data_IF_687326682877
#
_entry.id   IF_687326682877
#
_cell.length_a   1.000
_cell.length_b   1.000
_cell.length_c   1.000
_cell.angle_alpha   90.00
_cell.angle_beta   90.00
_cell.angle_gamma   90.00
#
_symmetry.space_group_name_H-M   'P 1'
#
loop_
_entity.id
_entity.type
_entity.pdbx_description
1 polymer ?
#
# COMPACT_ATOMS: atom_id res chain seq x y z
N UNK A 1 -35.14 8.36 23.47
CA UNK A 1 -35.02 8.10 22.41
C UNK A 1 -33.97 8.80 21.03
N UNK A 2 -32.48 8.48 21.72
CA UNK A 2 -31.89 9.66 20.81
C UNK A 2 -31.59 9.09 19.46
N UNK A 3 -31.78 10.18 18.66
CA UNK A 3 -31.82 9.85 17.04
C UNK A 3 -31.10 8.74 16.64
N UNK A 4 -31.81 7.61 15.85
CA UNK A 4 -31.11 6.31 15.25
C UNK A 4 -30.50 6.54 13.86
N UNK A 5 -30.57 8.24 13.24
CA UNK A 5 -30.00 8.48 11.81
C UNK A 5 -28.27 8.76 12.40
N UNK A 6 -27.56 8.04 12.89
CA UNK A 6 -26.05 8.14 13.22
C UNK A 6 -25.56 8.00 11.92
N UNK A 7 -25.14 9.24 11.43
CA UNK A 7 -24.28 8.79 10.30
C UNK A 7 -23.12 8.02 10.11
N UNK A 8 -23.26 6.74 9.55
CA UNK A 8 -22.12 5.61 9.39
C UNK A 8 -21.01 5.67 9.25
N UNK A 9 -19.91 5.71 10.24
CA UNK A 9 -18.65 6.02 9.97
C UNK A 9 -17.70 5.43 9.19
N UNK A 10 -17.76 6.10 8.45
CA UNK A 10 -16.59 5.75 6.59
C UNK A 10 -15.38 5.48 7.10
N UNK A 11 -15.31 4.16 6.70
CA UNK A 11 -14.26 3.34 6.26
C UNK A 11 -13.17 3.18 5.16
N UNK A 12 -11.61 3.88 4.71
CA UNK A 12 -11.51 4.05 3.74
C UNK A 12 -10.49 2.75 2.94
N UNK A 13 -11.04 1.90 2.04
CA UNK A 13 -10.30 1.07 1.03
C UNK A 13 -9.59 1.14 -0.02
N UNK A 14 -8.43 0.50 0.54
CA UNK A 14 -7.46 0.50 -0.55
C UNK A 14 -7.64 -0.49 -1.17
N UNK A 15 -7.27 -0.47 -2.78
CA UNK A 15 -7.23 -1.87 -3.36
C UNK A 15 -5.94 -1.84 -3.65
N UNK A 16 -4.98 -3.09 -3.46
CA UNK A 16 -3.26 -3.56 -3.42
C UNK A 16 -3.41 -4.14 -4.81
N UNK A 17 -3.34 -3.53 -6.06
CA UNK A 17 -3.45 -4.35 -7.63
C UNK A 17 -2.78 -5.48 -7.76
N UNK A 18 -1.56 -5.47 -7.79
CA UNK A 18 -0.74 -6.58 -8.68
C UNK A 18 0.63 -6.55 -7.88
N UNK A 19 0.93 -5.66 -7.17
CA UNK A 19 2.75 -6.05 -6.11
C UNK A 19 3.51 -6.26 -7.20
N UNK A 20 4.25 -6.78 -6.33
CA UNK A 20 5.58 -7.64 -6.85
C UNK A 20 6.03 -9.12 -7.02
N UNK A 21 4.93 -10.00 -5.78
CA UNK A 21 4.87 -11.08 -5.70
C UNK A 21 4.35 -12.21 -7.22
N UNK A 22 4.19 -13.48 -7.62
CA UNK A 22 4.09 -13.53 -8.71
C UNK A 22 4.54 -13.31 -9.85
N UNK A 23 3.53 -13.96 -10.80
CA UNK A 23 4.67 -13.80 -12.25
C UNK A 23 2.77 -14.07 -13.18
N UNK A 24 3.10 -14.07 -14.65
CA UNK A 24 2.24 -14.32 -15.63
C UNK A 24 1.71 -15.93 -15.11
N UNK A 25 2.22 -16.89 -14.71
CA UNK A 25 1.56 -17.99 -14.11
C UNK A 25 0.58 -17.69 -13.28
N UNK A 26 0.17 -16.63 -12.34
CA UNK A 26 -0.48 -16.28 -11.02
C UNK A 26 -1.85 -16.12 -11.97
N UNK A 27 -2.67 -16.50 -11.46
CA UNK A 27 -3.98 -16.52 -12.01
C UNK A 27 -5.43 -15.34 -11.48
N UNK A 28 -5.17 -14.64 -12.37
CA UNK A 28 -6.20 -13.55 -11.98
C UNK A 28 -5.11 -12.64 -11.70
N UNK A 29 -4.30 -12.55 -11.83
CA UNK A 29 -3.68 -11.46 -11.65
C UNK A 29 -2.75 -10.67 -12.88
N UNK A 30 -2.66 -9.27 -12.62
CA UNK A 30 -3.21 -7.98 -13.76
C UNK A 30 -1.59 -7.75 -13.75
N UNK A 31 -1.10 -7.98 -15.31
CA UNK A 31 0.17 -7.79 -15.69
C UNK A 31 0.40 -6.81 -16.82
N UNK A 32 -0.46 -6.71 -17.60
CA UNK A 32 -0.55 -5.03 -18.31
C UNK A 32 -0.95 -4.01 -17.80
N UNK A 33 -0.60 -2.61 -18.59
CA UNK A 33 -1.20 -1.23 -18.04
C UNK A 33 -2.51 -1.45 -18.25
N UNK A 34 -3.00 -1.93 -19.27
CA UNK A 34 -4.70 -2.02 -19.04
C UNK A 34 -5.22 -3.21 -18.04
N UNK A 35 -4.54 -4.08 -18.06
CA UNK A 35 -5.18 -5.11 -16.95
C UNK A 35 -5.26 -4.56 -15.64
N UNK A 36 -4.11 -3.89 -15.09
CA UNK A 36 -3.55 -3.08 -13.94
C UNK A 36 -4.83 -1.74 -13.77
N UNK A 37 -4.75 -1.21 -14.72
CA UNK A 37 -6.02 0.01 -14.88
C UNK A 37 -7.30 -0.36 -14.38
N UNK A 38 -8.00 -1.39 -15.40
CA UNK A 38 -8.88 -2.17 -15.54
C UNK A 38 -9.31 -2.20 -14.21
N UNK A 39 -8.25 -3.66 -13.05
CA UNK A 39 -8.96 -3.90 -12.30
C UNK A 39 -9.11 -3.07 -11.10
N UNK A 40 -8.03 -2.07 -11.10
CA UNK A 40 -8.68 -0.65 -10.26
C UNK A 40 -9.93 0.12 -10.65
N UNK A 41 -9.85 -0.30 -11.39
CA UNK A 41 -11.73 0.70 -11.98
C UNK A 41 -12.80 -0.67 -11.41
N UNK A 42 -12.40 -1.81 -11.84
CA UNK A 42 -13.52 -2.13 -11.36
C UNK A 42 -13.52 -2.54 -9.49
N UNK A 43 -12.75 -2.12 -9.24
CA UNK A 43 -12.37 -2.49 -7.80
C UNK A 43 -12.84 -1.33 -6.81
N UNK A 44 -12.60 0.37 -7.88
CA UNK A 44 -13.82 1.23 -7.76
C UNK A 44 -15.42 0.91 -7.12
N UNK A 45 -15.92 0.24 -8.28
CA UNK A 45 -16.90 0.21 -8.76
C UNK A 45 -17.60 -0.87 -7.91
N UNK A 46 -16.57 -1.66 -7.02
CA UNK A 46 -16.77 -2.78 -5.88
C UNK A 46 -16.66 -1.77 -4.18
N UNK A 47 -16.23 -0.24 -4.45
CA UNK A 47 -16.09 0.24 -3.31
C UNK A 47 -14.84 0.91 -2.91
N UNK A 48 -13.75 0.61 -3.38
CA UNK A 48 -12.38 0.88 -3.14
C UNK A 48 -12.38 2.44 -3.38
N UNK A 49 -11.54 3.15 -2.78
CA UNK A 49 -11.46 4.59 -2.83
C UNK A 49 -9.79 5.08 -3.65
N UNK A 50 -9.25 4.19 -3.21
CA UNK A 50 -7.59 4.11 -3.49
C UNK A 50 -7.31 2.82 -4.18
N UNK A 51 -6.81 3.53 -5.03
CA UNK A 51 -5.84 2.28 -5.86
C UNK A 51 -3.86 2.34 -5.59
N UNK A 52 -3.36 1.57 -4.95
CA UNK A 52 -2.16 1.10 -4.62
C UNK A 52 -1.50 0.11 -6.18
N UNK A 53 -0.68 1.04 -6.65
CA UNK A 53 -0.55 0.92 -7.64
C UNK A 53 1.29 0.68 -7.92
N UNK A 54 1.54 -0.97 -8.48
CA UNK A 54 3.13 -1.24 -9.31
C UNK A 54 2.78 -1.04 -10.63
N UNK A 55 3.31 -1.67 -11.08
CA UNK A 55 3.64 -2.06 -12.86
C UNK A 55 4.85 -3.54 -13.08
N UNK A 56 4.48 -3.73 -13.79
CA UNK A 56 5.20 -4.82 -14.19
C UNK A 56 5.48 -4.86 -15.61
N UNK A 57 6.39 -5.83 -16.28
CA UNK A 57 7.02 -5.92 -16.90
C UNK A 57 5.96 -6.89 -18.11
N UNK A 58 5.28 -6.48 -19.05
CA UNK A 58 4.56 -7.17 -20.19
C UNK A 58 5.12 -8.46 -20.47
N UNK A 59 6.52 -8.77 -20.77
CA UNK A 59 6.73 -9.99 -21.30
C UNK A 59 6.81 -11.15 -20.10
N UNK A 60 7.39 -10.55 -19.13
CA UNK A 60 8.06 -11.25 -18.15
C UNK A 60 6.68 -11.78 -16.87
N UNK A 61 6.26 -10.50 -16.80
CA UNK A 61 5.15 -10.27 -15.49
C UNK A 61 5.94 -10.08 -14.32
N UNK A 62 7.27 -9.69 -14.63
CA UNK A 62 8.25 -9.11 -12.82
C UNK A 62 8.09 -7.92 -13.08
N UNK A 63 7.66 -7.41 -11.76
CA UNK A 63 7.89 -6.07 -11.40
C UNK A 63 8.60 -5.05 -12.15
N UNK A 64 8.69 -4.11 -12.63
CA UNK A 64 9.22 -3.14 -13.43
C UNK A 64 8.98 -1.54 -12.93
N UNK A 65 10.22 -0.79 -13.21
CA UNK A 65 10.40 0.48 -12.68
C UNK A 65 10.11 1.65 -14.39
N UNK A 66 9.41 1.29 -14.68
CA UNK A 66 9.56 1.57 -16.45
C UNK A 66 8.53 2.57 -16.30
N UNK A 67 8.76 3.88 -16.49
CA UNK A 67 7.99 4.90 -16.16
C UNK A 67 6.85 5.13 -17.30
N UNK A 68 6.71 4.39 -18.49
CA UNK A 68 5.94 4.55 -19.52
C UNK A 68 4.84 3.84 -18.70
N UNK A 69 5.12 2.84 -18.41
CA UNK A 69 4.13 1.36 -17.72
C UNK A 69 3.27 2.52 -16.40
N UNK A 70 4.02 2.56 -15.77
CA UNK A 70 3.06 4.07 -14.33
C UNK A 70 2.39 4.98 -15.49
N UNK A 71 3.14 5.94 -16.43
CA UNK A 71 2.16 6.82 -16.72
C UNK A 71 1.03 6.12 -17.67
N UNK A 72 1.02 5.09 -18.17
CA UNK A 72 -0.08 4.26 -19.40
C UNK A 72 -1.54 4.02 -17.94
N UNK A 73 -0.53 3.46 -17.03
CA UNK A 73 -1.76 3.08 -15.93
C UNK A 73 -2.80 4.47 -15.70
N UNK A 74 -1.44 5.69 -15.04
CA UNK A 74 -2.30 6.57 -14.12
C UNK A 74 -2.86 7.00 -15.54
N UNK A 75 -2.70 7.28 -16.80
CA UNK A 75 -3.72 8.34 -17.85
C UNK A 75 -4.71 7.14 -17.64
N UNK A 76 -4.79 5.96 -17.76
CA UNK A 76 -6.29 5.28 -17.95
C UNK A 76 -7.05 5.04 -16.51
N UNK A 77 -6.64 5.46 -15.50
CA UNK A 77 -7.57 5.20 -14.23
C UNK A 77 -8.02 7.13 -14.06
N UNK A 78 -7.50 7.73 -14.56
CA UNK A 78 -7.49 9.60 -14.23
C UNK A 78 -8.47 9.73 -15.33
N UNK A 79 -8.66 8.98 -16.45
CA UNK A 79 -9.73 9.22 -17.89
C UNK A 79 -11.02 8.42 -17.15
N UNK A 80 -11.15 7.72 -16.32
CA UNK A 80 -12.36 6.98 -16.57
C UNK A 80 -13.01 6.80 -15.08
N UNK A 81 -12.02 7.67 -13.64
CA UNK A 81 -12.94 7.43 -12.81
C UNK A 81 -11.69 8.86 -11.98
N UNK A 82 -12.73 9.17 -11.15
CA UNK A 82 -12.03 10.17 -9.64
C UNK A 82 -11.45 8.70 -8.66
N UNK A 83 -11.20 8.09 -8.54
CA UNK A 83 -10.31 6.92 -7.89
C UNK A 83 -8.94 7.55 -7.69
N UNK A 84 -8.40 7.72 -6.27
CA UNK A 84 -6.83 8.13 -5.84
C UNK A 84 -6.27 7.40 -6.13
N UNK A 85 -5.10 7.75 -6.72
CA UNK A 85 -3.90 6.93 -7.38
C UNK A 85 -2.52 7.30 -6.39
N UNK A 86 -2.30 5.85 -5.89
CA UNK A 86 -1.36 5.55 -4.76
C UNK A 86 -0.02 4.83 -5.40
N UNK A 87 0.94 5.80 -5.77
CA UNK A 87 2.19 5.14 -6.70
C UNK A 87 3.04 4.57 -5.85
N UNK A 88 3.78 3.01 -5.31
CA UNK A 88 4.49 2.97 -5.31
C UNK A 88 5.58 3.08 -5.30
N UNK A 89 6.79 3.33 -4.63
CA UNK A 89 8.41 3.78 -4.08
C UNK A 89 8.62 2.05 -4.00
N UNK A 90 7.97 1.21 -3.51
CA UNK A 90 9.16 0.09 -3.20
C UNK A 90 9.96 -0.74 -4.12
N UNK A 91 9.30 -0.60 -5.36
CA UNK A 91 10.45 -0.76 -6.02
C UNK A 91 11.76 -0.31 -6.22
N UNK A 92 12.96 -0.93 -6.47
CA UNK A 92 14.44 -0.90 -6.38
C UNK A 92 14.71 -0.57 -5.35
N UNK A 93 14.17 -1.51 -3.95
CA UNK A 93 14.64 -1.47 -2.69
C UNK A 93 15.50 -3.24 -2.66
N UNK A 94 14.98 -4.00 -3.29
CA UNK A 94 15.23 -5.20 -3.23
C UNK A 94 16.60 -5.51 -3.42
N UNK A 95 17.80 -6.11 -2.40
CA UNK A 95 18.93 -6.18 -2.33
C UNK A 95 19.37 -7.53 -1.88
N UNK A 96 19.63 -8.51 -2.87
CA UNK A 96 20.52 -10.32 -2.94
C UNK A 96 22.17 -10.30 -2.78
N UNK A 97 22.96 -10.74 -1.45
CA UNK A 97 24.18 -10.49 -1.27
C UNK A 97 24.64 -11.41 -2.29
N UNK A 98 25.77 -11.64 -2.75
CA UNK A 98 26.48 -12.60 -3.35
C UNK A 98 27.33 -13.50 -1.79
N UNK A 99 27.20 -14.48 -1.83
CA UNK A 99 28.44 -15.24 -1.18
C UNK A 99 29.22 -15.02 -1.09
N UNK A 100 30.00 -14.77 -2.13
CA UNK A 100 31.59 -14.52 -2.11
C UNK A 100 31.62 -12.57 -1.48
N UNK A 101 31.24 -12.16 -2.45
CA UNK A 101 31.33 -10.95 -1.58
C UNK A 101 29.97 -10.21 -1.75
N UNK A 102 30.09 -9.83 -0.12
CA UNK A 102 28.44 -9.20 0.72
C UNK A 102 27.27 -8.03 0.42
N UNK A 103 29.00 -6.95 -0.44
CA UNK A 103 28.48 -5.98 -1.10
C UNK A 103 28.18 -6.12 -2.64
N UNK A 104 28.52 -6.96 -3.35
CA UNK A 104 27.99 -7.27 -4.66
C UNK A 104 26.66 -8.16 -4.65
N UNK A 105 25.77 -7.35 -5.75
CA UNK A 105 24.41 -7.83 -5.85
C UNK A 105 24.56 -9.06 -6.41
N UNK A 106 23.69 -9.98 -5.97
CA UNK A 106 23.23 -11.60 -6.94
C UNK A 106 22.43 -10.96 -7.84
N UNK A 107 21.69 -11.80 -9.34
CA UNK A 107 21.04 -11.87 -9.88
C UNK A 107 19.14 -11.68 -9.12
N UNK A 108 18.45 -10.63 -9.08
CA UNK A 108 17.20 -10.24 -8.73
C UNK A 108 17.20 -9.27 -8.23
N UNK A 109 18.79 -8.91 -7.55
CA UNK A 109 18.81 -7.56 -6.59
C UNK A 109 17.93 -6.28 -8.11
N UNK A 110 17.49 -5.63 -7.58
CA UNK A 110 16.89 -4.45 -8.13
C UNK A 110 17.70 -2.91 -7.34
N UNK A 111 18.30 -3.03 -6.11
CA UNK A 111 18.51 -2.11 -5.21
C UNK A 111 19.25 -0.92 -6.52
N UNK A 112 18.56 0.59 -6.07
CA UNK A 112 19.12 1.63 -6.84
C UNK A 112 19.01 2.79 -6.04
N UNK A 113 19.39 4.09 -6.23
CA UNK A 113 19.36 5.21 -6.13
C UNK A 113 17.89 5.96 -5.39
N UNK A 114 17.63 6.56 -4.18
CA UNK A 114 16.30 7.05 -4.33
C UNK A 114 15.69 8.07 -5.53
N UNK A 115 16.36 8.49 -5.79
CA UNK A 115 16.05 9.53 -6.89
C UNK A 115 15.46 8.93 -7.94
N UNK A 116 15.91 7.73 -8.53
CA UNK A 116 15.32 6.55 -9.49
C UNK A 116 14.42 5.76 -8.71
N UNK A 117 13.76 5.05 -7.91
CA UNK A 117 12.57 4.83 -7.09
C UNK A 117 11.38 6.46 -6.97
N UNK A 118 11.39 7.17 -6.96
CA UNK A 118 10.80 8.08 -7.38
C UNK A 118 10.18 8.83 -8.26
N UNK A 119 11.06 8.77 -8.90
CA UNK A 119 11.24 9.40 -10.29
C UNK A 119 9.38 9.48 -11.07
N UNK A 120 9.00 8.10 -11.10
CA UNK A 120 7.47 8.22 -11.47
C UNK A 120 6.75 9.07 -10.61
N UNK A 121 6.87 8.87 -9.50
CA UNK A 121 5.84 9.44 -8.23
C UNK A 121 6.38 11.42 -8.69
N UNK A 122 7.53 11.94 -9.02
CA UNK A 122 7.70 13.36 -9.24
C UNK A 122 7.20 13.99 -10.36
N UNK A 123 7.22 12.97 -11.50
CA UNK A 123 6.73 12.98 -12.75
C UNK A 123 5.13 13.21 -13.14
N UNK A 124 4.63 12.23 -12.39
CA UNK A 124 2.94 11.80 -12.53
C UNK A 124 2.37 12.61 -11.47
N UNK A 125 2.99 12.75 -10.17
CA UNK A 125 2.14 13.91 -9.15
C UNK A 125 0.69 13.12 -8.85
N UNK A 126 0.87 11.93 -8.21
CA UNK A 126 -0.46 11.23 -7.80
C UNK A 126 -0.54 12.47 -6.46
N UNK A 127 -2.07 11.68 -6.00
CA UNK A 127 -2.17 12.60 -4.67
C UNK A 127 -1.99 11.65 -3.47
N UNK A 128 -1.47 10.25 -3.73
CA UNK A 128 -0.57 9.75 -2.96
C UNK A 128 0.83 8.71 -2.85
N UNK A 129 1.74 8.70 -2.38
CA UNK A 129 2.79 7.41 -2.94
C UNK A 129 2.89 6.73 -1.60
N UNK A 130 3.16 5.37 -1.98
CA UNK A 130 4.17 4.79 -0.66
C UNK A 130 5.35 5.42 -0.20
N UNK A 131 5.74 4.94 0.76
CA UNK A 131 7.09 5.51 1.40
C UNK A 131 7.12 4.51 2.30
N UNK A 132 7.74 3.57 1.99
CA UNK A 132 8.79 2.34 2.61
C UNK A 132 9.77 2.76 3.52
N UNK A 133 9.87 3.28 5.31
CA UNK A 133 10.14 3.76 6.46
C UNK A 133 11.14 3.16 6.83
N UNK A 134 11.67 1.44 6.79
CA UNK A 134 12.26 0.98 6.89
C UNK A 134 12.91 -0.45 6.84
N UNK A 135 14.18 -0.75 6.41
CA UNK A 135 15.16 -1.42 6.22
C UNK A 135 14.33 -3.02 6.99
N UNK A 136 14.17 -4.50 6.20
CA UNK A 136 13.60 -5.34 6.67
C UNK A 136 14.56 -6.82 5.84
N UNK A 137 14.20 -7.83 6.88
CA UNK A 137 15.03 -9.21 5.46
C UNK A 137 13.10 -9.18 5.84
N UNK A 138 13.04 -9.52 4.01
CA UNK A 138 11.85 -9.93 3.03
C UNK A 138 11.76 -11.05 2.26
N UNK A 139 11.17 -12.12 3.03
CA UNK A 139 11.86 -13.29 2.42
C UNK A 139 13.23 -13.82 2.38
N UNK A 140 13.74 -14.16 1.32
CA UNK A 140 15.08 -14.48 1.34
C UNK A 140 16.00 -13.21 0.74
N UNK A 141 15.87 -12.20 0.62
CA UNK A 141 16.37 -10.97 0.73
C UNK A 141 16.15 -9.68 1.51
N UNK A 142 16.93 -8.83 1.12
CA UNK A 142 17.13 -7.58 1.86
C UNK A 142 16.08 -6.44 1.25
N UNK A 143 15.17 -5.93 1.49
CA UNK A 143 14.40 -5.04 1.32
C UNK A 143 14.83 -3.43 2.13
N UNK A 144 15.96 -2.75 1.14
CA UNK A 144 16.55 -1.84 1.93
C UNK A 144 16.05 -0.54 1.69
N UNK A 145 15.70 0.26 2.90
CA UNK A 145 15.65 1.65 3.31
C UNK A 145 16.32 2.11 4.30
N UNK A 146 17.68 3.02 3.63
CA UNK A 146 18.53 3.35 4.79
C UNK A 146 18.07 4.85 4.89
N UNK A 147 18.22 5.16 6.07
CA UNK A 147 17.27 6.37 6.82
C UNK A 147 17.53 7.60 5.93
N UNK A 148 19.13 8.07 5.90
CA UNK A 148 19.64 8.54 4.62
C UNK A 148 18.55 9.12 3.23
N UNK A 149 18.21 7.76 2.80
CA UNK A 149 17.53 7.73 1.80
C UNK A 149 16.00 7.64 1.50
N UNK A 150 15.69 7.09 2.76
CA UNK A 150 14.12 7.67 3.32
C UNK A 150 13.94 8.94 3.76
N UNK A 151 14.43 9.67 4.07
CA UNK A 151 14.35 11.36 4.81
C UNK A 151 14.86 12.10 3.40
N UNK A 152 15.88 12.01 2.50
CA UNK A 152 15.63 12.34 0.95
C UNK A 152 14.68 12.19 0.29
N UNK A 153 13.81 10.96 -0.44
CA UNK A 153 12.49 10.88 -0.79
C UNK A 153 11.40 11.48 -0.02
N UNK A 154 11.31 11.38 1.37
CA UNK A 154 10.46 12.52 1.84
C UNK A 154 10.13 13.81 1.52
N UNK A 155 11.44 14.20 1.78
CA UNK A 155 11.52 15.58 1.15
C UNK A 155 11.03 16.34 0.23
N UNK A 156 11.47 15.18 -0.77
CA UNK A 156 11.31 15.30 -2.18
C UNK A 156 9.62 15.65 -2.57
N UNK A 157 9.11 14.42 -1.98
CA UNK A 157 7.95 13.97 -2.10
C UNK A 157 6.98 15.29 -1.53
N UNK A 158 7.47 15.83 -0.58
CA UNK A 158 6.91 16.69 0.64
C UNK A 158 6.99 18.27 -0.54
N UNK A 159 7.93 18.37 -0.82
CA UNK A 159 8.20 19.76 -1.65
C UNK A 159 7.26 19.34 -2.88
N UNK A 160 6.59 18.31 -3.42
CA UNK A 160 5.54 18.54 -4.39
C UNK A 160 4.24 18.26 -3.77
N UNK A 161 4.19 18.21 -2.30
CA UNK A 161 2.79 18.56 -2.27
C UNK A 161 2.08 17.04 -2.19
N UNK A 162 3.15 16.16 -2.83
CA UNK A 162 2.32 14.63 -2.59
C UNK A 162 2.48 14.27 -0.84
N UNK A 163 0.88 13.43 -0.66
CA UNK A 163 1.21 12.07 0.47
C UNK A 163 1.80 11.79 0.74
N UNK A 164 2.77 11.23 1.49
CA UNK A 164 3.47 9.79 1.92
C UNK A 164 2.42 9.46 2.45
N UNK A 165 2.33 7.81 2.26
CA UNK A 165 2.21 6.52 2.99
C UNK A 165 2.53 5.64 3.59
N UNK A 166 3.40 6.08 4.82
CA UNK A 166 4.43 5.17 5.20
C UNK A 166 3.99 3.88 5.52
N UNK A 167 4.81 2.92 4.88
CA UNK A 167 4.55 1.43 5.37
C UNK A 167 5.27 1.10 6.09
N UNK A 168 4.87 0.63 7.24
CA UNK A 168 5.63 0.12 8.57
C UNK A 168 5.42 -1.32 8.92
N UNK A 169 6.59 -1.61 9.31
CA UNK A 169 6.93 -3.29 9.30
C UNK A 169 6.96 -3.82 10.47
N UNK A 170 7.08 -3.10 11.14
CA UNK A 170 7.55 -3.20 12.54
C UNK A 170 7.73 -1.90 13.63
N UNK A 171 7.55 -1.84 14.82
CA UNK A 171 7.67 -0.73 15.44
C UNK A 171 8.70 0.42 15.57
N UNK A 172 9.52 -0.55 15.42
CA UNK A 172 10.97 0.42 14.65
C UNK A 172 11.07 1.18 13.53
N UNK A 173 10.30 0.85 12.79
CA UNK A 173 10.10 1.14 11.40
C UNK A 173 8.83 2.62 12.21
N UNK A 174 7.89 2.49 12.60
CA UNK A 174 7.10 3.63 13.35
C UNK A 174 7.99 5.12 14.13
N UNK A 175 9.05 4.28 14.59
CA UNK A 175 9.85 5.40 15.30
C UNK A 175 10.84 6.24 14.31
N UNK A 176 11.04 5.48 12.95
CA UNK A 176 11.39 6.45 11.94
C UNK A 176 10.72 7.50 11.46
N UNK A 177 9.10 6.44 11.45
CA UNK A 177 8.13 7.56 11.18
C UNK A 177 8.17 9.29 11.91
N UNK A 178 8.36 8.59 12.90
CA UNK A 178 8.13 9.74 13.84
C UNK A 178 9.36 10.66 13.97
N UNK A 179 10.16 10.25 13.75
CA UNK A 179 11.55 10.90 13.78
C UNK A 179 11.22 12.07 12.06
N UNK A 180 10.43 11.48 10.80
CA UNK A 180 10.40 12.72 9.58
C UNK A 180 9.13 13.22 9.68
N UNK A 181 8.19 13.02 10.83
CA UNK A 181 7.26 13.97 11.39
C UNK A 181 7.91 14.92 12.27
N UNK A 182 8.80 14.61 13.04
CA UNK A 182 9.23 15.95 14.05
C UNK A 182 10.17 16.46 13.20
N UNK A 183 10.85 16.01 12.21
CA UNK A 183 12.49 16.92 11.72
C UNK A 183 10.83 17.65 10.31
N UNK A 184 9.81 17.44 10.46
CA UNK A 184 9.13 18.46 9.15
C UNK A 184 9.21 17.79 7.70
N UNK A 185 9.71 16.47 7.76
CA UNK A 185 10.36 16.15 6.53
C UNK A 185 8.77 15.57 5.75
N UNK A 186 7.14 15.63 6.35
CA UNK A 186 6.40 14.27 6.44
C UNK A 186 5.07 15.56 7.37
N UNK A 187 4.78 16.02 6.66
CA UNK A 187 3.30 16.82 6.67
C UNK A 187 2.15 16.23 7.74
N UNK A 188 1.53 16.71 8.71
CA UNK A 188 0.58 16.45 9.55
C UNK A 188 -0.82 16.76 8.65
N UNK A 189 -1.74 16.03 8.97
CA UNK A 189 -1.83 14.91 9.41
C UNK A 189 -1.28 13.15 9.05
N UNK A 190 -0.39 12.75 9.71
CA UNK A 190 0.26 11.59 8.78
C UNK A 190 -0.27 10.51 8.29
N UNK A 191 -0.31 9.89 6.87
CA UNK A 191 -0.82 8.45 6.80
C UNK A 191 -0.23 7.58 6.71
N UNK A 192 -0.10 6.25 8.00
CA UNK A 192 0.51 4.82 7.81
C UNK A 192 -0.31 4.11 7.41
N UNK A 193 0.42 3.26 6.75
CA UNK A 193 -0.06 1.88 6.62
C UNK A 193 1.08 0.79 7.33
N UNK A 194 0.12 0.19 8.34
CA UNK A 194 0.80 -0.75 9.28
C UNK A 194 0.67 -2.16 8.53
N UNK A 195 1.66 -2.60 7.33
CA UNK A 195 2.07 -4.03 6.87
C UNK A 195 2.70 -4.99 7.73
N UNK A 196 1.26 -6.43 8.08
CA UNK A 196 1.11 -7.33 9.21
C UNK A 196 1.28 -8.81 8.28
N UNK A 197 2.58 -9.30 8.79
CA UNK A 197 2.83 -10.85 8.43
C UNK A 197 3.43 -11.05 7.24
N UNK A 198 4.36 -9.89 6.72
CA UNK A 198 5.42 -9.84 5.99
C UNK A 198 7.01 -11.00 6.67
N UNK A 199 6.95 -11.57 5.91
CA UNK A 199 8.43 -12.45 6.27
C UNK A 199 9.44 -11.58 6.86
N UNK A 200 9.60 -12.28 8.34
CA UNK A 200 10.35 -11.33 9.48
C UNK A 200 10.02 -9.64 9.66
N UNK A 201 8.92 -9.31 8.83
CA UNK A 201 8.02 -8.61 10.19
C UNK A 201 7.46 -8.29 11.08
N UNK A 202 6.50 -7.79 11.72
CA UNK A 202 6.10 -7.79 12.87
C UNK A 202 4.48 -9.18 12.25
N UNK A 203 4.44 -10.15 13.31
CA UNK A 203 2.97 -10.71 12.74
C UNK A 203 1.79 -10.26 13.32
N UNK A 204 1.31 -10.55 11.98
CA UNK A 204 -0.56 -10.31 11.92
C UNK A 204 -1.30 -11.10 12.81
N UNK A 205 -1.31 -10.26 13.80
CA UNK A 205 -2.11 -10.68 15.14
C UNK A 205 -3.01 -9.58 16.03
N UNK A 206 -4.08 -9.67 16.04
CA UNK A 206 -4.43 -8.26 17.29
C UNK A 206 -3.89 -8.15 17.73
N UNK A 207 -3.13 -8.85 18.88
CA UNK A 207 -1.84 -8.17 19.67
C UNK A 207 -0.94 -6.98 19.02
N UNK A 208 -0.20 -7.78 18.04
CA UNK A 208 0.81 -7.00 17.81
C UNK A 208 -0.04 -5.65 16.53
N UNK A 209 -0.88 -5.79 16.10
CA UNK A 209 -2.06 -4.50 15.61
C UNK A 209 -2.13 -3.58 16.50
N UNK A 210 -2.86 -3.96 17.74
CA UNK A 210 -2.77 -2.71 18.70
C UNK A 210 -1.05 -2.19 19.14
N UNK A 211 -0.16 -2.89 19.05
CA UNK A 211 0.72 -2.84 19.18
C UNK A 211 1.24 -1.42 18.61
N UNK A 212 1.32 -2.17 17.54
CA UNK A 212 1.68 -0.65 16.32
C UNK A 212 0.66 0.22 16.05
N UNK A 213 -0.42 0.13 16.36
CA UNK A 213 -1.13 1.04 16.78
C UNK A 213 -1.33 2.21 17.91
N UNK A 214 -1.08 1.63 18.80
CA UNK A 214 -0.96 2.53 19.89
C UNK A 214 0.89 3.28 20.04
N UNK A 215 1.33 3.05 19.05
CA UNK A 215 2.65 3.40 18.80
C UNK A 215 2.60 4.95 17.46
N UNK A 216 1.47 5.18 17.27
CA UNK A 216 1.39 5.79 16.13
C UNK A 216 0.97 7.23 17.08
N UNK A 217 0.99 8.53 16.36
CA UNK A 217 1.25 9.17 16.64
C UNK A 217 -0.88 9.71 17.05
N UNK A 218 -1.24 10.59 17.62
CA UNK A 218 -2.74 10.93 18.09
C UNK A 218 -3.19 11.00 16.98
N UNK A 219 -2.92 12.16 16.16
CA UNK A 219 -3.19 12.28 14.89
C UNK A 219 -3.28 11.79 13.61
N UNK A 220 -2.55 10.39 14.15
CA UNK A 220 -2.31 9.77 12.61
C UNK A 220 -3.49 9.06 12.00
N UNK A 221 -3.53 9.32 10.66
CA UNK A 221 -4.71 8.88 9.72
C UNK A 221 -4.09 6.90 9.27
N UNK A 222 -4.49 5.97 9.66
CA UNK A 222 -3.70 4.79 9.19
C UNK A 222 -4.69 3.41 8.91
N UNK A 223 -4.02 2.76 8.08
CA UNK A 223 -4.52 1.33 7.22
C UNK A 223 -4.00 0.67 8.19
N UNK A 224 -4.75 -0.74 7.98
CA UNK A 224 -4.14 -1.87 8.53
C UNK A 224 -4.34 -3.17 7.89
N UNK A 225 -3.15 -4.36 7.37
CA UNK A 225 -3.54 -5.52 6.51
C UNK A 225 -3.14 -6.11 6.94
N UNK A 226 -3.07 -7.30 6.59
CA UNK A 226 -2.32 -8.81 6.83
C UNK A 226 -2.00 -9.22 5.38
N UNK A 227 -0.72 -10.22 5.41
CA UNK A 227 -0.27 -11.01 4.40
C UNK A 227 -1.13 -12.51 3.69
N UNK A 228 -1.60 -13.17 3.39
CA UNK A 228 -1.77 -14.18 2.82
C UNK A 228 -3.27 -14.29 3.85
N UNK A 229 -3.53 -15.94 4.50
CA UNK A 229 -4.55 -15.94 5.27
C UNK A 229 -4.76 -15.02 6.19
N UNK A 230 -3.79 -13.98 6.78
CA UNK A 230 -4.38 -13.06 7.58
C UNK A 230 -5.24 -12.05 7.26
N UNK A 231 -4.93 -11.51 6.24
CA UNK A 231 -5.51 -10.65 5.30
C UNK A 231 -7.05 -10.46 5.95
N UNK A 232 -7.68 -10.99 5.48
CA UNK A 232 -9.32 -10.89 6.20
C UNK A 232 -9.19 -10.33 8.07
N UNK A 233 -8.59 -11.62 8.39
CA UNK A 233 -8.38 -11.36 9.79
C UNK A 233 -8.37 -9.99 10.58
N UNK A 234 -6.92 -9.26 9.84
CA UNK A 234 -6.29 -7.96 9.94
C UNK A 234 -7.15 -7.04 9.61
N UNK A 235 -8.09 -7.11 8.50
CA UNK A 235 -9.17 -6.09 7.43
C UNK A 235 -9.97 -5.70 8.42
N UNK A 236 -10.94 -7.02 9.18
CA UNK A 236 -12.06 -6.91 10.37
C UNK A 236 -11.26 -6.01 11.21
N UNK A 237 -9.64 -6.50 11.97
CA UNK A 237 -9.82 -5.82 12.96
C UNK A 237 -9.34 -4.04 13.16
N UNK A 238 -8.46 -3.93 11.81
CA UNK A 238 -8.32 -2.61 11.19
C UNK A 238 -9.56 -1.75 11.59
N UNK A 239 -10.82 -2.32 11.10
CA UNK A 239 -11.86 -1.85 10.89
C UNK A 239 -12.53 -1.38 12.87
N UNK A 240 -12.49 -2.93 13.17
CA UNK A 240 -12.96 -2.59 14.94
C UNK A 240 -11.97 -1.58 15.96
N UNK A 241 -11.10 -1.49 15.31
CA UNK A 241 -10.02 -0.31 15.85
C UNK A 241 -10.11 0.73 15.32
N UNK A 242 -11.22 1.61 14.80
CA UNK A 242 -11.13 2.55 14.02
C UNK A 242 -10.07 3.41 13.07
N UNK A 243 -9.73 2.26 12.25
CA UNK A 243 -8.68 1.92 11.01
C UNK A 243 -9.32 1.81 9.57
N UNK A 244 -8.52 2.43 8.65
CA UNK A 244 -9.14 2.12 7.37
C UNK A 244 -8.57 0.53 7.35
N UNK A 245 -8.43 0.38 5.52
CA UNK A 245 -7.90 -1.28 5.37
C UNK A 245 -7.32 -1.19 3.98
N UNK A 246 -7.11 -2.38 3.76
CA UNK A 246 -5.90 -2.46 2.12
C UNK A 246 -6.50 -3.46 1.85
N UNK A 247 -6.39 -4.30 0.72
CA UNK A 247 -7.12 -5.42 -0.05
C UNK A 247 -6.43 -5.49 -1.04
N UNK A 248 -6.20 -6.86 -1.59
CA UNK A 248 -6.05 -7.32 -3.02
C UNK A 248 -5.16 -8.29 -3.31
N UNK A 249 -4.87 -8.66 -4.36
CA UNK A 249 -3.99 -9.75 -5.03
C UNK A 249 -2.55 -9.49 -4.91
N UNK A 250 -2.38 -8.32 -4.34
CA UNK A 250 -0.58 -7.84 -4.17
C UNK A 250 -0.99 -9.02 -2.16
N UNK A 251 -1.63 -8.37 -1.69
CA UNK A 251 -1.30 -8.69 -1.01
C UNK A 251 -2.03 -10.43 -0.20
N UNK A 252 -2.84 -10.86 -0.92
CA UNK A 252 -3.39 -11.78 -0.49
C UNK A 252 -4.25 -12.64 -2.56
N UNK A 253 -3.65 -13.75 -2.21
CA UNK A 253 -4.32 -14.41 -3.94
C UNK A 253 -5.98 -15.31 -3.51
N UNK A 254 -5.75 -15.40 -2.30
CA UNK A 254 -7.18 -16.27 -2.08
C UNK A 254 -8.49 -15.38 -1.05
N UNK A 255 -9.76 -15.82 -1.93
CA UNK A 255 -10.52 -15.03 -1.40
C UNK A 255 -11.26 -15.99 0.35
N UNK A 256 -11.16 -17.49 -0.01
CA UNK A 256 -11.19 -17.71 1.52
C UNK A 256 -10.25 -19.28 1.32
N UNK A 257 -10.13 -20.25 2.46
CA UNK A 257 -9.35 -21.03 3.01
C UNK A 257 -9.38 -22.13 1.62
N UNK A 258 -8.48 -22.02 0.75
CA UNK A 258 -8.43 -22.78 -0.36
C UNK A 258 -9.34 -22.34 -1.76
N UNK A 259 -9.94 -21.38 -1.35
CA UNK A 259 -10.46 -20.66 -2.48
C UNK A 259 -9.79 -19.37 -3.09
N UNK A 260 -9.39 -19.76 -3.77
CA UNK A 260 -8.78 -18.35 -5.06
C UNK A 260 -9.55 -17.43 -5.56
N UNK A 261 -9.43 -15.76 -5.15
CA UNK A 261 -10.25 -14.84 -6.06
C UNK A 261 -9.75 -14.70 -7.19
N UNK A 262 -10.72 -14.85 -7.98
CA UNK A 262 -10.64 -14.50 -9.60
C UNK A 262 -10.15 -13.08 -9.95
N UNK A 263 -10.28 -12.02 -8.89
CA UNK A 263 -10.09 -10.76 -9.28
C UNK A 263 -9.51 -9.72 -8.13
N UNK A 264 -9.45 -8.57 -7.93
CA UNK A 264 -8.92 -7.72 -7.23
C UNK A 264 -10.33 -7.30 -6.51
N UNK A 265 -11.32 -6.97 -7.68
CA UNK A 265 -13.26 -6.64 -7.27
C UNK A 265 -13.72 -7.78 -6.29
N UNK A 266 -13.24 -8.80 -6.27
CA UNK A 266 -14.22 -9.82 -5.72
C UNK A 266 -13.62 -9.62 -4.17
N UNK A 267 -12.10 -9.66 -3.99
CA UNK A 267 -11.28 -9.27 -2.70
C UNK A 267 -12.19 -7.88 -1.86
N UNK A 268 -12.45 -6.93 -2.68
CA UNK A 268 -13.42 -5.78 -2.38
C UNK A 268 -14.59 -6.06 -2.02
N UNK A 269 -14.70 -6.37 -2.40
CA UNK A 269 -16.83 -6.73 -2.47
C UNK A 269 -16.38 -7.13 -1.15
N UNK A 270 -16.14 -8.33 -0.85
CA UNK A 270 -15.90 -8.96 0.36
C UNK A 270 -15.05 -8.27 1.60
N UNK A 271 -14.20 -6.92 1.04
CA UNK A 271 -14.18 -6.13 2.35
C UNK A 271 -14.80 -5.26 2.88
N UNK A 272 -15.58 -4.72 1.91
CA UNK A 272 -16.80 -3.85 1.64
C UNK A 272 -17.98 -4.90 3.11
N UNK A 273 -18.47 -6.28 2.64
CA UNK A 273 -19.14 -6.64 2.97
C UNK A 273 -18.92 -6.67 4.58
N UNK A 274 -17.48 -7.22 4.89
CA UNK A 274 -16.83 -7.54 6.39
C UNK A 274 -17.29 -5.51 6.55
N UNK A 275 -17.01 -4.31 6.21
CA UNK A 275 -17.53 -3.40 6.86
C UNK A 275 -18.22 -2.85 7.30
N UNK A 276 -19.75 -3.33 6.13
CA UNK A 276 -21.26 -3.07 6.60
C UNK A 276 -21.38 -4.42 7.61
N UNK A 277 -21.00 -5.09 7.68
CA UNK A 277 -21.66 -6.09 8.90
C UNK A 277 -21.24 -5.27 10.19
N UNK A 278 -20.13 -4.47 10.11
CA UNK A 278 -19.96 -4.51 11.52
C UNK A 278 -19.93 -2.71 11.54
N UNK A 279 -21.15 -2.58 10.87
CA UNK A 279 -22.16 -1.19 10.90
C UNK A 279 -21.61 -0.03 10.43
N UNK A 280 -20.41 -0.26 9.28
CA UNK A 280 -19.63 0.73 8.58
C UNK A 280 -20.06 0.72 7.05
N UNK A 281 -19.45 2.39 6.17
CA UNK A 281 -19.31 1.95 5.20
C UNK A 281 -18.17 2.79 4.29
N UNK A 282 -17.99 1.57 3.12
CA UNK A 282 -16.89 2.20 2.47
C UNK A 282 -16.66 3.79 2.47
N UNK A 283 -15.90 4.65 2.55
CA UNK A 283 -15.71 5.87 1.94
C UNK A 283 -15.56 6.10 0.43
N UNK A 284 -16.61 6.50 -0.49
CA UNK A 284 -15.80 7.19 -1.51
C UNK A 284 -15.04 7.55 -2.04
N UNK A 285 -14.35 8.01 -3.23
CA UNK A 285 -12.43 8.67 -3.55
C UNK A 285 -13.07 10.56 -2.70
N UNK A 286 -14.26 11.23 -3.25
CA UNK A 286 -14.36 12.16 -2.60
C UNK A 286 -13.95 12.32 -1.20
N UNK A 287 -14.99 11.61 -0.48
CA UNK A 287 -14.88 11.61 1.01
C UNK A 287 -13.65 10.92 1.83
N UNK A 288 -12.97 10.14 1.00
CA UNK A 288 -11.27 10.06 1.55
C UNK A 288 -10.38 11.26 0.85
N UNK A 289 -10.59 11.90 0.19
CA UNK A 289 -9.67 13.13 -0.39
C UNK A 289 -9.98 14.31 1.38
N UNK A 290 -11.14 14.10 1.90
CA UNK A 290 -11.40 14.78 2.86
C UNK A 290 -11.03 14.36 3.77
N UNK A 291 -11.03 12.63 4.24
CA UNK A 291 -10.68 12.39 5.44
C UNK A 291 -9.11 12.16 5.54
N UNK A 292 -8.61 12.03 4.27
CA UNK A 292 -6.95 12.34 4.17
C UNK A 292 -6.39 13.28 4.48
N UNK A 293 -7.23 14.43 4.42
CA UNK A 293 -6.60 16.13 4.30
C UNK A 293 -5.72 16.29 2.53
N UNK A 294 -6.19 15.42 1.27
CA UNK A 294 -5.95 15.93 0.27
C UNK A 294 -6.29 16.94 -0.85
N UNK A 295 -7.33 17.80 -0.06
CA UNK A 295 -7.62 19.01 -0.62
C UNK A 295 -7.33 20.31 -0.07
#
# INVERSE_FOLDING_TARGET
MKDIHREKEKVVVTVSVTGSFGDRTTPGLPITPEEIANSALESCDAGAAIAHIHVRDVETGKPSMDFKLYEEVVNRIRERSDMIVNLSTGAGARFIPTDQDPVSPAPGSTLCSPSKRIEHVLRLKPEICSLDVGTINFGPHVFVNSLPHVEWMAERIRDTGIKPEMEVFDTGHVEIANHLLRTGRVRRPPLFQLCMGVSWGISATPYHLMIMRQALPTDAIWAGFGIGATSLAMLAQSVLLNGNVRIGMEDTLYLEKGILASSNRELVEKAVAVIRILGKEPATPDETRDLLGLR
#
